data_IF_649070714636
#
_entry.id   IF_649070714636
#
_cell.length_a   1.000
_cell.length_b   1.000
_cell.length_c   1.000
_cell.angle_alpha   90.00
_cell.angle_beta   90.00
_cell.angle_gamma   90.00
#
_symmetry.space_group_name_H-M   'P 1'
#
loop_
_entity.id
_entity.type
_entity.pdbx_description
1 polymer ?
#
# COMPACT_ATOMS: atom_id res chain seq x y z
N UNK A 1 -2.21 16.91 -2.93
CA UNK A 1 -2.34 16.82 -4.47
C UNK A 1 -2.69 18.01 -5.58
N UNK A 2 -2.48 18.39 -6.48
CA UNK A 2 -2.98 19.50 -7.46
C UNK A 2 -3.75 18.23 -8.29
N UNK A 3 -5.27 19.35 -8.98
CA UNK A 3 -6.35 18.64 -9.48
C UNK A 3 -5.66 18.39 -10.87
N UNK A 4 -4.34 19.52 -11.77
CA UNK A 4 -4.06 18.80 -12.59
C UNK A 4 -2.93 17.29 -12.62
N UNK A 5 -2.18 17.15 -11.54
CA UNK A 5 -1.35 16.13 -11.81
C UNK A 5 -2.56 14.95 -11.52
N UNK A 6 -3.55 15.29 -11.10
CA UNK A 6 -4.29 13.91 -11.10
C UNK A 6 -4.87 13.78 -12.57
N UNK A 7 -5.00 14.50 -12.72
CA UNK A 7 -5.59 14.44 -14.52
C UNK A 7 -4.45 14.33 -15.89
N UNK A 8 -3.04 14.06 -14.92
CA UNK A 8 -2.20 14.26 -16.06
C UNK A 8 -1.94 12.17 -15.95
N UNK A 9 -2.05 11.60 -14.56
CA UNK A 9 -1.97 10.68 -14.51
C UNK A 9 -2.95 9.66 -14.66
N UNK A 10 -4.70 10.19 -14.61
CA UNK A 10 -5.40 9.54 -15.26
C UNK A 10 -5.21 9.39 -16.65
N UNK A 11 -4.90 10.96 -17.60
CA UNK A 11 -4.69 10.79 -18.83
C UNK A 11 -3.26 9.78 -19.54
N UNK A 12 -2.46 9.42 -18.57
CA UNK A 12 -1.48 8.26 -19.24
C UNK A 12 -2.56 7.26 -18.69
N UNK A 13 -3.06 6.55 -17.61
CA UNK A 13 -3.80 5.49 -17.21
C UNK A 13 -4.24 5.11 -18.44
N UNK A 14 -5.30 6.03 -19.08
CA UNK A 14 -6.58 5.85 -19.61
C UNK A 14 -5.69 5.10 -21.02
N UNK A 15 -4.90 5.61 -21.62
CA UNK A 15 -4.01 4.90 -23.02
C UNK A 15 -4.05 3.62 -23.04
N UNK A 16 -4.31 2.36 -22.11
CA UNK A 16 -4.16 1.42 -21.90
C UNK A 16 -5.57 0.78 -21.85
N UNK A 17 -6.93 1.47 -21.16
CA UNK A 17 -7.82 0.91 -21.09
C UNK A 17 -8.68 0.94 -22.57
N UNK A 18 -9.19 -0.39 -22.64
CA UNK A 18 -10.20 -0.65 -23.62
C UNK A 18 -11.57 -1.26 -23.34
N UNK A 19 -11.44 -1.75 -21.84
CA UNK A 19 -13.29 -2.99 -21.55
C UNK A 19 -13.12 -2.24 -20.23
N UNK A 20 -14.52 -2.22 -19.86
CA UNK A 20 -14.55 -2.38 -18.56
C UNK A 20 -14.02 -3.02 -17.52
N UNK A 21 -13.77 -4.38 -18.09
CA UNK A 21 -12.78 -5.53 -16.81
C UNK A 21 -11.59 -4.68 -16.70
N UNK A 22 -10.65 -4.24 -17.89
CA UNK A 22 -9.63 -3.85 -17.53
C UNK A 22 -9.52 -2.61 -16.55
N UNK A 23 -10.50 -1.63 -17.10
CA UNK A 23 -10.77 -0.52 -15.80
C UNK A 23 -10.85 -1.39 -14.31
N UNK A 24 -11.44 -2.72 -14.01
CA UNK A 24 -11.57 -2.46 -12.60
C UNK A 24 -10.41 -3.42 -11.66
N UNK A 25 -9.38 -4.29 -13.06
CA UNK A 25 -8.10 -4.63 -13.17
C UNK A 25 -6.96 -4.02 -12.32
N UNK A 26 -6.81 -2.67 -13.42
CA UNK A 26 -6.55 -1.16 -13.01
C UNK A 26 -6.58 -0.58 -11.95
N UNK A 27 -7.55 -0.53 -11.27
CA UNK A 27 -8.31 0.53 -9.75
C UNK A 27 -7.90 -0.99 -8.94
N UNK A 28 -7.60 -2.20 -9.06
CA UNK A 28 -7.25 -3.38 -7.81
C UNK A 28 -6.03 -2.96 -7.74
N UNK A 29 -4.98 -2.87 -8.40
CA UNK A 29 -3.95 -3.61 -8.80
C UNK A 29 -3.46 -1.40 -8.09
N UNK A 30 -3.98 -0.15 -8.65
CA UNK A 30 -3.79 0.83 -8.49
C UNK A 30 -3.84 0.84 -6.47
N UNK A 31 -5.12 0.28 -6.31
CA UNK A 31 -5.18 0.19 -4.78
C UNK A 31 -4.24 -0.26 -4.06
N UNK A 32 -3.97 -1.84 -4.49
CA UNK A 32 -2.70 -2.62 -3.79
C UNK A 32 -1.57 -1.88 -3.65
N UNK A 33 -1.13 -1.32 -4.89
CA UNK A 33 0.40 0.22 -4.73
C UNK A 33 -0.09 1.12 -4.21
N UNK A 34 -1.00 1.44 -3.67
CA UNK A 34 -1.17 2.66 -3.12
C UNK A 34 -1.39 2.49 -1.55
N UNK A 35 -2.39 1.46 -1.33
CA UNK A 35 -1.84 0.65 0.44
C UNK A 35 -0.51 0.36 0.95
N UNK A 36 0.17 -0.58 0.20
CA UNK A 36 1.68 -0.88 0.43
C UNK A 36 2.29 0.20 0.36
N UNK A 37 2.28 1.09 -0.52
CA UNK A 37 3.00 2.43 -0.23
C UNK A 37 3.07 3.00 0.74
N UNK A 38 1.94 3.64 1.55
CA UNK A 38 1.08 4.16 2.35
C UNK A 38 1.96 3.54 3.40
N UNK A 39 1.41 2.01 3.53
CA UNK A 39 2.01 1.06 4.73
C UNK A 39 3.23 0.90 4.91
N UNK A 40 4.73 0.81 3.74
CA UNK A 40 5.99 1.22 3.30
C UNK A 40 6.41 3.07 4.47
N UNK A 41 5.17 3.43 4.22
CA UNK A 41 5.85 5.27 4.49
C UNK A 41 5.78 5.16 6.06
N UNK A 42 4.66 4.34 6.93
CA UNK A 42 3.90 4.38 8.01
C UNK A 42 5.30 4.32 8.74
N UNK A 43 5.89 3.11 7.93
CA UNK A 43 7.00 1.91 8.50
C UNK A 43 8.25 2.75 8.55
N UNK A 44 8.32 3.61 7.64
CA UNK A 44 9.69 4.56 7.77
C UNK A 44 9.19 5.57 8.42
N UNK A 45 8.19 6.06 9.18
CA UNK A 45 7.87 7.26 10.12
C UNK A 45 7.77 6.39 11.53
N UNK A 46 7.67 5.35 11.92
CA UNK A 46 7.54 4.29 12.92
C UNK A 46 9.06 3.85 13.35
N UNK A 47 10.08 3.83 12.21
CA UNK A 47 11.33 3.39 12.30
C UNK A 47 12.35 4.79 12.21
N UNK A 48 11.81 5.86 11.96
CA UNK A 48 12.47 7.15 12.07
C UNK A 48 13.38 7.42 10.64
N UNK A 49 13.58 5.81 9.60
CA UNK A 49 14.24 6.16 8.47
C UNK A 49 13.89 5.90 7.55
N UNK A 50 14.29 5.77 6.45
CA UNK A 50 13.97 5.09 5.04
C UNK A 50 14.61 4.00 4.98
N UNK A 51 14.23 2.83 3.98
CA UNK A 51 14.35 2.06 3.35
C UNK A 51 16.09 1.92 2.71
N UNK A 52 16.84 1.37 3.24
CA UNK A 52 18.05 1.76 2.70
C UNK A 52 19.12 2.49 3.38
N UNK A 53 18.23 3.46 4.32
CA UNK A 53 19.07 4.36 5.34
C UNK A 53 19.84 3.98 6.30
N UNK A 54 20.81 4.17 7.06
CA UNK A 54 21.47 3.85 8.31
C UNK A 54 20.15 4.35 9.60
N UNK A 55 20.61 2.67 10.05
CA UNK A 55 19.06 2.62 10.92
C UNK A 55 19.60 3.55 12.32
N UNK A 56 18.30 4.12 12.50
CA UNK A 56 18.93 4.85 14.10
C UNK A 56 18.62 4.40 14.82
N UNK A 57 18.35 3.25 15.46
CA UNK A 57 17.94 2.40 16.53
C UNK A 57 17.81 1.42 16.69
N UNK A 58 17.71 0.08 17.84
CA UNK A 58 17.78 -0.97 17.78
C UNK A 58 17.00 -1.87 16.58
N UNK A 59 16.05 -1.12 16.40
CA UNK A 59 14.79 -1.90 15.58
C UNK A 59 15.46 -1.68 14.02
N UNK A 60 14.44 -2.69 12.89
CA UNK A 60 14.92 -3.12 11.31
C UNK A 60 14.04 -3.08 10.89
N UNK A 61 13.96 -2.97 9.61
CA UNK A 61 12.85 -3.60 8.60
C UNK A 61 13.10 -4.94 8.41
N UNK A 62 12.07 -6.02 8.57
CA UNK A 62 12.17 -7.83 8.50
C UNK A 62 11.33 -7.63 7.75
N UNK A 63 10.99 -7.39 6.46
CA UNK A 63 11.04 -7.83 5.24
C UNK A 63 9.04 -7.45 5.22
N UNK A 64 8.07 -8.63 4.51
CA UNK A 64 6.85 -8.56 3.87
C UNK A 64 6.21 -9.54 4.54
N UNK A 65 4.76 -9.54 5.17
CA UNK A 65 4.02 -10.36 5.08
C UNK A 65 2.50 -10.32 4.32
N UNK A 66 2.17 -11.68 3.70
CA UNK A 66 1.42 -11.75 2.73
C UNK A 66 0.06 -11.54 3.62
N UNK A 67 -1.27 -10.44 3.29
CA UNK A 67 -2.07 -10.17 3.76
C UNK A 67 -3.27 -10.15 2.54
N UNK A 68 -4.15 -11.43 2.60
CA UNK A 68 -5.86 -10.89 1.66
C UNK A 68 -6.67 -10.18 2.32
N UNK A 69 -6.97 -9.20 1.85
CA UNK A 69 -7.81 -8.33 2.37
C UNK A 69 -8.89 -8.75 1.38
N UNK A 70 -10.14 -8.12 1.85
CA UNK A 70 -11.47 -8.32 1.24
C UNK A 70 -12.45 -6.39 1.01
N UNK A 71 -12.13 -6.19 0.14
CA UNK A 71 -13.06 -5.09 -0.78
C UNK A 71 -14.31 -5.39 -0.96
N UNK A 72 -14.86 -4.26 -1.85
CA UNK A 72 -16.13 -4.16 -2.52
C UNK A 72 -16.07 -4.93 -3.90
N UNK A 73 -14.96 -4.34 -4.04
CA UNK A 73 -14.41 -4.63 -5.60
C UNK A 73 -13.78 -6.28 -5.59
N UNK A 74 -14.01 -6.64 -4.70
CA UNK A 74 -12.92 -8.06 -4.58
C UNK A 74 -12.03 -8.58 -3.54
N UNK A 75 -11.03 -9.42 -3.80
CA UNK A 75 -10.23 -9.69 -2.71
C UNK A 75 -8.56 -9.35 -3.31
N UNK A 76 -8.02 -8.91 -2.58
CA UNK A 76 -6.66 -7.80 -2.73
C UNK A 76 -5.45 -8.32 -1.65
N UNK A 77 -4.87 -8.99 -2.90
CA UNK A 77 -3.54 -9.69 -1.93
C UNK A 77 -2.41 -8.45 -1.59
N UNK A 78 -1.92 -8.13 -0.19
CA UNK A 78 -0.84 -7.28 -0.16
C UNK A 78 -0.06 -8.16 0.54
N UNK A 79 1.23 -7.12 0.25
CA UNK A 79 2.53 -7.50 1.18
C UNK A 79 2.65 -6.42 2.39
N UNK A 80 2.63 -6.71 3.15
CA UNK A 80 2.51 -5.42 4.58
C UNK A 80 3.98 -5.74 4.77
N UNK A 81 4.73 -4.58 5.22
CA UNK A 81 5.86 -4.33 5.90
C UNK A 81 5.51 -4.89 7.06
N UNK A 82 6.94 -5.04 7.82
CA UNK A 82 7.61 -5.80 9.03
C UNK A 82 8.40 -5.16 9.77
N UNK A 83 8.58 -4.52 11.30
CA UNK A 83 9.73 -4.36 11.94
C UNK A 83 10.30 -5.80 12.37
N UNK A 84 11.65 -5.72 13.08
CA UNK A 84 12.23 -7.10 13.52
C UNK A 84 11.98 -7.07 14.88
N UNK A 85 11.27 -6.27 15.71
CA UNK A 85 10.87 -5.89 17.22
C UNK A 85 9.15 -6.26 17.39
N UNK A 86 8.68 -5.98 16.27
CA UNK A 86 6.99 -6.57 16.18
C UNK A 86 5.65 -5.48 16.49
N UNK A 87 7.36 -4.13 17.01
CA UNK A 87 6.11 -3.02 17.73
C UNK A 87 5.41 -2.26 16.73
N UNK A 88 5.67 -2.42 15.20
CA UNK A 88 4.61 -1.93 13.95
C UNK A 88 3.12 -2.11 14.23
N UNK A 89 2.75 -0.61 14.49
CA UNK A 89 0.87 -1.22 14.68
C UNK A 89 0.59 0.05 13.26
N UNK A 90 0.53 -0.62 12.02
CA UNK A 90 -0.09 -0.18 10.88
C UNK A 90 -1.18 0.89 10.95
N UNK A 91 -1.94 2.35 10.94
CA UNK A 91 -3.15 2.73 10.69
C UNK A 91 -4.00 2.59 9.92
N UNK A 92 -3.47 2.05 8.60
CA UNK A 92 -4.62 2.18 7.51
C UNK A 92 -5.00 0.61 7.35
N UNK A 93 -4.01 0.05 7.56
CA UNK A 93 -5.12 -1.34 7.78
C UNK A 93 -4.40 -2.27 8.75
N UNK A 94 -5.41 -2.01 10.08
CA UNK A 94 -5.13 -2.71 11.28
C UNK A 94 -4.29 -4.46 11.26
N UNK A 95 -3.74 -4.46 12.67
CA UNK A 95 -3.46 -6.04 12.93
C UNK A 95 -4.37 -6.90 12.69
N UNK A 96 -4.50 -8.22 11.77
CA UNK A 96 -5.75 -8.63 11.96
C UNK A 96 -6.87 -8.25 11.15
N UNK A 97 -6.99 -7.12 10.83
CA UNK A 97 -8.22 -6.61 9.75
C UNK A 97 -7.78 -7.30 8.74
N UNK A 98 -9.29 -8.03 7.89
CA UNK A 98 -9.24 -9.10 6.56
C UNK A 98 -10.19 -8.12 5.90
N UNK A 99 -11.07 -6.90 6.44
CA UNK A 99 -12.35 -6.67 5.54
C UNK A 99 -12.10 -5.09 5.32
N UNK A 100 -12.13 -3.96 4.45
CA UNK A 100 -12.46 -2.74 4.85
C UNK A 100 -13.43 -2.64 3.73
N UNK A 101 -14.42 -1.99 4.70
CA UNK A 101 -15.72 -1.45 4.25
C UNK A 101 -15.74 0.11 4.07
N UNK A 102 -15.54 0.48 2.53
CA UNK A 102 -15.81 2.11 2.12
C UNK A 102 -17.27 2.27 2.24
#
# INVERSE_FOLDING_TARGET
>A
MDEATIKSMAAELAKGLKTPEDLNQMTAVFKKFMIETALNTELSDHLGYEKHQPKKGSNSRNGFSSKTITTQDGQLALDIPRDREGSFEPQIIKKHQTRITS
#
